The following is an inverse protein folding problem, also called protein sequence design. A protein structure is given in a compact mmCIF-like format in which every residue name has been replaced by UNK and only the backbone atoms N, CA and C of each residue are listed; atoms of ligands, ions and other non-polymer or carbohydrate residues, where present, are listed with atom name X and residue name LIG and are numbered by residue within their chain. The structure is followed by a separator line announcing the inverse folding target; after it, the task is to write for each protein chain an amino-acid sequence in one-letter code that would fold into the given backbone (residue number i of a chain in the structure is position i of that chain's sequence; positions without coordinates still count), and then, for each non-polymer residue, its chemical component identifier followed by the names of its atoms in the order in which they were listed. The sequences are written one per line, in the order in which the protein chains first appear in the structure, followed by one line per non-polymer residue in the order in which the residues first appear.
data_IF_424173916157
#
_entry.id   IF_424173916157
#
_cell.length_a   1.000
_cell.length_b   1.000
_cell.length_c   1.000
_cell.angle_alpha   90.00
_cell.angle_beta   90.00
_cell.angle_gamma   90.00
#
_symmetry.space_group_name_H-M   'P 1'
#
loop_
_entity.id
_entity.type
_entity.pdbx_description
1 polymer ?
#
# COMPACT_ATOMS: atom_id res chain seq x y z
N UNK A 1 -18.65 28.53 -7.23
CA UNK A 1 -18.34 28.27 -8.09
C UNK A 1 -18.44 26.63 -8.63
N UNK A 2 -18.82 26.58 -10.07
CA UNK A 2 -19.41 25.31 -10.40
C UNK A 2 -18.48 24.71 -10.40
N UNK A 3 -18.47 23.34 -9.72
CA UNK A 3 -17.97 21.99 -9.57
C UNK A 3 -18.03 21.35 -11.29
N UNK A 4 -18.35 21.41 -12.09
CA UNK A 4 -18.21 21.44 -13.36
C UNK A 4 -17.21 22.04 -14.24
N UNK A 5 -16.34 23.05 -13.59
CA UNK A 5 -15.41 23.66 -13.78
C UNK A 5 -14.04 22.70 -13.51
N UNK A 6 -13.98 22.68 -12.77
CA UNK A 6 -12.97 21.68 -12.04
C UNK A 6 -12.85 20.69 -12.43
N UNK A 7 -13.88 19.54 -12.75
CA UNK A 7 -13.80 18.65 -13.50
C UNK A 7 -13.07 18.32 -14.88
N UNK A 8 -13.84 19.78 -15.45
CA UNK A 8 -12.88 20.06 -17.12
C UNK A 8 -11.59 20.29 -16.98
N UNK A 9 -11.07 21.02 -15.91
CA UNK A 9 -9.47 21.04 -15.92
C UNK A 9 -8.87 20.24 -15.26
N UNK A 10 -9.21 19.60 -14.30
CA UNK A 10 -8.65 18.25 -14.24
C UNK A 10 -8.62 16.97 -15.25
N UNK A 11 -10.07 16.86 -16.01
CA UNK A 11 -9.85 15.88 -17.40
C UNK A 11 -8.66 16.47 -18.25
N UNK A 12 -8.54 17.64 -18.64
CA UNK A 12 -7.88 18.12 -19.47
C UNK A 12 -5.83 18.33 -19.10
N UNK A 13 -5.69 18.57 -17.44
CA UNK A 13 -4.71 18.35 -16.96
C UNK A 13 -4.22 16.37 -17.52
N UNK A 14 -5.33 15.49 -17.12
CA UNK A 14 -4.71 13.89 -16.79
C UNK A 14 -5.08 13.63 -18.49
N UNK A 15 -5.37 14.30 -19.60
CA UNK A 15 -5.31 13.83 -20.76
C UNK A 15 -4.20 13.72 -21.90
N UNK A 16 -2.50 15.03 -21.64
CA UNK A 16 -1.70 14.36 -22.29
C UNK A 16 -0.61 13.43 -21.15
N UNK A 17 -1.14 13.28 -20.60
CA UNK A 17 -0.32 12.18 -19.49
C UNK A 17 -0.72 10.47 -19.74
N UNK A 18 -2.14 10.85 -20.03
CA UNK A 18 -2.77 9.12 -20.84
C UNK A 18 -2.63 8.55 -21.98
N UNK A 19 -1.42 9.81 -23.09
CA UNK A 19 -1.11 9.47 -24.24
C UNK A 19 0.27 9.04 -24.13
N UNK A 20 1.34 9.72 -23.10
CA UNK A 20 2.63 9.49 -22.87
C UNK A 20 2.48 8.19 -22.16
N UNK A 21 1.60 7.81 -21.31
CA UNK A 21 2.25 6.64 -21.03
C UNK A 21 1.40 5.19 -21.60
N UNK A 22 0.95 5.77 -23.02
CA UNK A 22 1.31 4.01 -24.33
C UNK A 22 2.13 4.47 -25.30
N UNK A 23 2.72 5.25 -25.19
CA UNK A 23 4.75 5.30 -25.96
C UNK A 23 5.96 4.41 -25.08
N UNK A 24 5.43 4.23 -23.87
CA UNK A 24 6.79 3.90 -23.15
C UNK A 24 7.13 2.32 -23.26
N UNK A 25 8.29 2.36 -24.33
CA UNK A 25 8.65 1.18 -24.79
C UNK A 25 9.41 0.09 -24.00
N UNK A 26 9.23 -1.45 -24.53
CA UNK A 26 9.85 -2.25 -24.69
C UNK A 26 11.93 -2.12 -23.81
N UNK A 27 11.61 -2.12 -22.63
CA UNK A 27 12.47 -2.69 -21.61
C UNK A 27 12.64 -3.96 -21.06
N UNK A 28 13.37 -4.83 -21.30
CA UNK A 28 13.80 -6.07 -20.75
C UNK A 28 13.18 -6.69 -19.58
N UNK A 29 13.33 -5.44 -18.21
CA UNK A 29 12.86 -5.25 -16.82
C UNK A 29 11.22 -4.63 -17.17
N UNK A 30 10.82 -4.61 -18.04
CA UNK A 30 9.40 -4.07 -18.48
C UNK A 30 8.36 -5.75 -18.04
N UNK A 31 7.36 -5.56 -17.08
CA UNK A 31 6.43 -6.34 -16.84
C UNK A 31 5.93 -6.71 -18.11
N UNK A 32 6.01 -8.09 -18.89
CA UNK A 32 5.39 -8.07 -20.10
C UNK A 32 4.00 -8.85 -20.09
N UNK A 33 3.25 -8.37 -19.03
CA UNK A 33 1.89 -9.16 -18.60
C UNK A 33 0.82 -7.95 -19.04
N UNK A 34 -0.57 -8.37 -18.77
CA UNK A 34 -2.04 -7.05 -19.42
C UNK A 34 -1.64 -6.10 -17.96
N UNK A 35 -1.52 -5.47 -18.02
CA UNK A 35 -1.51 -4.56 -16.55
C UNK A 35 -2.32 -3.38 -17.20
N UNK A 36 -3.19 -3.08 -15.96
CA UNK A 36 -4.09 -1.81 -16.16
C UNK A 36 -3.18 -0.57 -15.95
N UNK A 37 -3.81 0.34 -16.96
CA UNK A 37 -2.87 1.75 -16.64
C UNK A 37 -2.95 1.93 -15.33
N UNK A 38 -1.74 2.61 -15.39
CA UNK A 38 -1.39 3.31 -14.00
C UNK A 38 -2.10 4.43 -13.35
N UNK A 39 -2.35 5.41 -13.90
CA UNK A 39 -3.57 6.44 -14.30
C UNK A 39 -4.64 5.96 -13.80
N UNK A 40 -5.46 4.98 -14.65
CA UNK A 40 -7.00 4.60 -14.55
C UNK A 40 -6.82 4.00 -13.23
N UNK A 41 -5.69 2.91 -12.85
CA UNK A 41 -5.75 2.71 -11.16
C UNK A 41 -5.54 3.52 -10.02
N UNK A 42 -4.61 4.73 -10.43
CA UNK A 42 -4.46 5.80 -9.33
C UNK A 42 -5.68 6.89 -9.47
N UNK A 43 -6.82 7.02 -10.43
CA UNK A 43 -7.92 7.73 -10.71
C UNK A 43 -8.90 6.84 -9.91
N UNK A 44 -9.36 5.36 -9.57
CA UNK A 44 -9.98 4.74 -9.59
C UNK A 44 -9.06 4.66 -7.07
N UNK A 45 -8.46 4.66 -7.51
CA UNK A 45 -7.75 4.59 -5.92
C UNK A 45 -8.37 5.93 -5.26
N UNK A 46 -8.00 6.82 -6.16
CA UNK A 46 -8.83 8.31 -5.61
C UNK A 46 -10.32 8.28 -5.43
N UNK A 47 -10.87 7.59 -6.53
CA UNK A 47 -12.54 7.74 -6.55
C UNK A 47 -12.71 7.29 -5.03
N UNK A 48 -12.26 6.01 -4.96
CA UNK A 48 -12.47 4.83 -4.01
C UNK A 48 -12.49 5.82 -2.71
N UNK A 49 -11.04 6.43 -2.54
CA UNK A 49 -10.62 6.84 -1.52
C UNK A 49 -12.02 8.25 -1.11
N UNK A 50 -12.47 8.97 -2.05
CA UNK A 50 -13.51 9.82 -1.82
C UNK A 50 -14.54 9.30 -1.66
N UNK A 51 -15.39 8.20 -2.05
CA UNK A 51 -16.15 7.35 -1.63
C UNK A 51 -16.10 7.13 -0.52
N UNK A 52 -15.01 6.15 0.39
CA UNK A 52 -15.09 5.54 1.41
C UNK A 52 -14.98 7.23 2.79
N UNK A 53 -14.67 8.39 2.29
CA UNK A 53 -14.75 9.63 3.20
C UNK A 53 -16.30 9.54 3.41
N UNK A 54 -17.25 9.66 1.98
CA UNK A 54 -17.80 10.03 2.28
C UNK A 54 -19.14 9.23 2.95
N UNK A 55 -19.50 7.98 2.98
CA UNK A 55 -20.61 6.69 3.16
C UNK A 55 -19.91 6.37 4.49
N UNK A 56 -18.53 6.69 5.06
CA UNK A 56 -17.93 5.67 6.01
C UNK A 56 -17.10 6.97 7.64
N UNK A 57 -17.40 8.42 6.71
CA UNK A 57 -16.50 9.53 7.19
C UNK A 57 -14.88 9.14 7.59
N UNK A 58 -14.18 8.22 7.14
CA UNK A 58 -12.96 7.70 7.59
C UNK A 58 -11.93 7.81 6.63
N UNK A 59 -10.99 7.90 6.60
CA UNK A 59 -9.56 7.74 6.15
C UNK A 59 -9.40 6.48 5.39
N UNK A 60 -8.72 6.35 4.69
CA UNK A 60 -8.53 5.33 4.13
C UNK A 60 -7.10 4.99 4.36
N UNK A 61 -6.93 3.88 5.80
CA UNK A 61 -5.86 3.63 6.22
C UNK A 61 -5.97 1.97 6.35
N UNK A 62 -4.29 1.38 6.61
CA UNK A 62 -4.33 0.25 6.59
C UNK A 62 -3.40 -0.32 7.67
N UNK A 63 -2.81 0.52 8.58
CA UNK A 63 -1.81 0.16 9.23
C UNK A 63 -2.51 -0.26 10.98
N UNK A 64 -3.63 0.47 10.98
CA UNK A 64 -4.10 -0.11 12.42
C UNK A 64 -5.18 -1.16 11.73
N UNK A 65 -5.53 -1.60 10.48
CA UNK A 65 -6.18 -3.02 10.42
C UNK A 65 -4.88 -4.58 11.35
N UNK A 66 -3.78 -3.84 10.87
CA UNK A 66 -2.84 -4.44 11.48
C UNK A 66 -2.54 -5.00 12.87
N UNK A 67 -2.36 -4.23 13.44
CA UNK A 67 -2.70 -3.97 14.84
C UNK A 67 -3.85 -4.47 15.08
N UNK A 68 -4.99 -4.16 15.04
CA UNK A 68 -6.31 -4.87 14.85
C UNK A 68 -6.42 -6.84 14.99
N UNK A 69 -5.82 -7.04 13.87
CA UNK A 69 -5.83 -8.44 13.67
C UNK A 69 -4.67 -9.28 14.61
N UNK A 70 -3.57 -8.74 15.01
CA UNK A 70 -2.49 -8.76 15.77
C UNK A 70 -3.37 -8.87 17.30
N UNK A 71 -4.08 -8.25 17.76
CA UNK A 71 -4.96 -8.17 18.80
C UNK A 71 -5.92 -9.12 18.58
N UNK A 72 -6.78 -9.75 17.60
CA UNK A 72 -7.15 -10.34 17.66
C UNK A 72 -6.72 -11.66 18.22
N UNK A 73 -5.47 -11.65 17.02
CA UNK A 73 -4.84 -13.51 17.41
C UNK A 73 -4.25 -13.36 18.68
N UNK A 74 -3.77 -12.15 19.43
CA UNK A 74 -3.27 -12.29 20.31
C UNK A 74 -4.17 -12.43 22.14
N UNK A 75 -5.54 -12.14 21.80
CA UNK A 75 -6.80 -12.81 22.45
C UNK A 75 -7.00 -14.15 22.33
N UNK A 76 -6.84 -14.38 21.05
CA UNK A 76 -6.83 -16.42 21.12
C UNK A 76 -5.62 -17.16 21.49
N UNK A 77 -4.63 -16.30 21.69
CA UNK A 77 -3.66 -17.32 21.69
C UNK A 77 -2.99 -16.84 23.45
N UNK A 78 -3.36 -15.59 23.95
CA UNK A 78 -2.91 -15.05 25.04
C UNK A 78 -3.47 -14.24 25.66
N UNK A 79 -5.01 -14.29 25.56
CA UNK A 79 -5.52 -13.46 26.44
C UNK A 79 -5.58 -12.57 27.44
N UNK A 80 -4.67 -13.04 28.75
CA UNK A 80 -4.55 -12.13 29.61
C UNK A 80 -3.39 -11.05 29.42
N UNK A 81 -2.50 -11.56 28.49
CA UNK A 81 -1.50 -10.69 28.00
C UNK A 81 -2.25 -9.52 27.15
N UNK A 82 -2.86 -10.06 25.93
CA UNK A 82 -3.41 -9.33 25.28
C UNK A 82 -4.03 -7.65 25.82
N UNK A 83 -4.94 -8.24 27.08
CA UNK A 83 -5.96 -7.23 27.47
C UNK A 83 -5.37 -6.55 28.40
N UNK A 84 -3.98 -6.87 29.18
CA UNK A 84 -3.53 -5.69 30.21
C UNK A 84 -2.40 -4.96 29.00
N UNK A 85 -2.46 -4.71 27.81
CA UNK A 85 -1.81 -3.98 27.20
C UNK A 85 -2.58 -2.68 27.34
N UNK A 86 -1.89 -2.07 27.35
CA UNK A 86 -2.86 -0.23 27.45
C UNK A 86 -3.74 0.06 25.86
N UNK A 87 -2.75 -0.01 25.08
CA UNK A 87 -2.98 -0.22 23.34
C UNK A 87 -4.23 -0.66 23.31
N UNK A 88 -4.26 -2.11 23.97
CA UNK A 88 -5.78 -2.87 23.33
C UNK A 88 -6.73 -2.40 24.32
N UNK A 89 -6.76 -1.48 25.43
CA UNK A 89 -7.57 -1.21 26.02
C UNK A 89 -8.36 -0.23 25.94
N UNK A 90 -7.58 0.91 25.41
CA UNK A 90 -7.79 2.06 24.41
C UNK A 90 -8.59 1.56 22.94
N UNK A 91 -8.34 0.77 22.35
CA UNK A 91 -8.50 0.19 20.89
C UNK A 91 -8.94 -0.93 21.30
N UNK A 92 -10.05 -1.47 21.54
CA UNK A 92 -10.46 -2.95 21.13
C UNK A 92 -9.96 -3.72 19.98
N UNK A 93 -9.61 -4.96 20.05
CA UNK A 93 -9.31 -5.73 18.85
C UNK A 93 -10.96 -5.51 18.25
N UNK A 94 -11.34 -5.63 16.80
CA UNK A 94 -12.62 -6.17 16.25
C UNK A 94 -12.67 -6.01 15.00
N UNK A 95 -12.94 -6.37 14.51
CA UNK A 95 -13.11 -6.72 12.86
C UNK A 95 -13.86 -5.13 12.12
N UNK A 96 -13.18 -4.61 11.63
CA UNK A 96 -14.10 -2.86 11.62
C UNK A 96 -13.54 -3.00 10.09
N UNK A 97 -14.25 -1.64 10.04
CA UNK A 97 -13.95 -0.78 8.37
C UNK A 97 -12.21 -1.13 7.52
N UNK A 98 -11.66 -0.94 8.26
CA UNK A 98 -10.32 -0.53 8.28
C UNK A 98 -9.67 -2.69 7.95
N UNK A 99 -9.65 -3.49 8.27
CA UNK A 99 -9.54 -4.59 8.40
C UNK A 99 -10.37 -5.52 7.38
N UNK A 100 -11.56 -4.48 7.19
CA UNK A 100 -12.70 -5.65 5.98
C UNK A 100 -11.77 -4.65 4.39
N UNK A 101 -11.30 -3.72 4.68
CA UNK A 101 -10.75 -3.14 3.21
C UNK A 101 -9.05 -3.79 3.35
N UNK A 102 -8.56 -4.35 4.16
CA UNK A 102 -7.48 -5.13 3.63
C UNK A 102 -8.13 -6.22 2.75
N UNK A 103 -8.83 -7.20 3.94
CA UNK A 103 -9.51 -8.31 3.44
C UNK A 103 -9.86 -8.15 1.66
N UNK A 104 -11.03 -7.02 1.81
CA UNK A 104 -10.75 -6.67 0.24
C UNK A 104 -10.09 -6.29 -0.75
N UNK A 105 -8.88 -5.91 -0.15
CA UNK A 105 -7.73 -5.52 -1.09
C UNK A 105 -7.08 -7.08 -1.50
N UNK A 106 -6.65 -8.08 -0.56
CA UNK A 106 -6.11 -9.00 -0.98
C UNK A 106 -7.45 -9.58 -1.43
N UNK A 107 -8.47 -9.83 -1.41
CA UNK A 107 -9.08 -10.90 -2.39
C UNK A 107 -9.52 -10.44 -3.55
N UNK A 108 -9.18 -8.75 -3.31
CA UNK A 108 -9.44 -8.38 -5.15
C UNK A 108 -8.09 -8.71 -5.86
N UNK A 109 -6.82 -8.39 -4.83
CA UNK A 109 -5.40 -8.53 -5.80
C UNK A 109 -5.43 -10.19 -6.27
N UNK A 110 -5.90 -10.84 -5.68
CA UNK A 110 -6.45 -12.40 -5.76
C UNK A 110 -7.14 -12.75 -6.90
N UNK A 111 -7.99 -12.44 -7.07
CA UNK A 111 -9.03 -11.86 -8.14
C UNK A 111 -8.21 -11.54 -9.71
N UNK A 112 -7.52 -10.48 -9.69
CA UNK A 112 -7.42 -9.90 -10.80
C UNK A 112 -5.90 -10.49 -11.25
N UNK A 113 -4.99 -11.34 -9.99
CA UNK A 113 -3.85 -12.06 -10.81
C UNK A 113 -4.37 -13.22 -11.14
N UNK A 114 -5.63 -13.98 -10.90
CA UNK A 114 -6.45 -15.13 -11.21
C UNK A 114 -6.87 -14.82 -12.73
N UNK A 115 -7.16 -13.39 -13.18
CA UNK A 115 -7.46 -13.02 -14.46
C UNK A 115 -6.60 -12.63 -15.18
N UNK A 116 -5.02 -11.94 -14.72
CA UNK A 116 -4.24 -12.09 -15.75
C UNK A 116 -3.46 -13.41 -15.84
N UNK A 117 -3.69 -14.80 -15.41
CA UNK A 117 -2.69 -15.37 -15.10
C UNK A 117 -1.49 -15.59 -14.77
N UNK A 118 -1.49 -14.38 -13.55
CA UNK A 118 -0.15 -14.40 -12.45
C UNK A 118 0.17 -15.17 -11.49
N UNK A 119 -0.88 -15.98 -11.02
CA UNK A 119 -0.96 -16.88 -10.09
C UNK A 119 0.22 -18.14 -10.40
N UNK A 120 1.47 -17.63 -10.43
CA UNK A 120 2.62 -18.61 -10.83
C UNK A 120 3.05 -18.63 -9.36
N UNK A 121 3.27 -20.00 -9.12
CA UNK A 121 3.83 -20.26 -7.93
C UNK A 121 5.12 -19.87 -7.43
N UNK A 122 5.32 -18.65 -8.52
CA UNK A 122 6.94 -18.13 -7.91
C UNK A 122 6.98 -17.58 -6.17
N UNK A 123 8.11 -17.67 -5.27
CA UNK A 123 8.22 -17.04 -4.24
C UNK A 123 9.38 -16.01 -4.11
N UNK A 124 9.88 -16.13 -5.31
CA UNK A 124 11.05 -14.83 -5.54
C UNK A 124 10.92 -14.30 -6.98
N UNK A 125 10.80 -12.91 -6.38
CA UNK A 125 10.84 -12.25 -7.24
C UNK A 125 12.08 -12.02 -8.56
N UNK A 126 12.20 -12.35 -9.93
CA UNK A 126 12.97 -12.49 -10.56
C UNK A 126 14.24 -11.30 -10.13
N UNK A 127 13.73 -10.09 -10.14
CA UNK A 127 15.37 -9.45 -9.54
C UNK A 127 15.51 -9.85 -8.39
N UNK A 128 15.05 -10.12 -7.24
CA UNK A 128 15.57 -10.46 -6.16
C UNK A 128 16.54 -12.19 -6.69
N UNK A 129 16.03 -12.84 -7.49
CA UNK A 129 17.07 -13.98 -8.17
C UNK A 129 18.19 -13.50 -8.77
N UNK A 130 17.71 -12.71 -9.92
CA UNK A 130 19.16 -12.29 -10.35
C UNK A 130 20.31 -11.18 -9.72
N UNK A 131 19.73 -10.88 -8.25
CA UNK A 131 20.93 -10.37 -7.39
C UNK A 131 21.33 -10.99 -5.80
N UNK A 132 20.71 -12.04 -5.62
CA UNK A 132 20.54 -12.80 -4.55
C UNK A 132 21.03 -14.28 -4.71
N UNK A 133 20.01 -15.07 -5.96
CA UNK A 133 20.26 -16.59 -6.32
C UNK A 133 18.99 -16.99 -5.99
N UNK A 134 18.92 -17.42 -7.19
CA UNK A 134 17.62 -18.85 -6.76
C UNK A 134 17.37 -20.06 -4.79
N UNK A 135 18.02 -19.70 -4.69
CA UNK A 135 18.12 -20.36 -3.34
C UNK A 135 18.31 -19.80 -2.26
N UNK A 136 18.44 -17.85 -2.62
CA UNK A 136 18.02 -17.68 -1.46
C UNK A 136 16.42 -16.74 -0.27
N UNK A 137 15.95 -17.76 -0.42
CA UNK A 137 14.63 -18.03 0.54
C UNK A 137 14.42 -17.65 1.51
N UNK A 138 15.44 -18.30 2.63
CA UNK A 138 16.00 -18.08 4.34
C UNK A 138 16.19 -16.35 4.11
N UNK A 139 17.35 -15.98 3.25
CA UNK A 139 17.36 -14.56 3.08
C UNK A 139 16.93 -13.56 2.87
N UNK A 140 15.59 -14.25 1.88
CA UNK A 140 14.45 -13.31 1.39
C UNK A 140 13.73 -12.90 2.62
N UNK A 141 12.80 -14.15 3.54
CA UNK A 141 12.22 -14.22 4.66
C UNK A 141 12.43 -13.45 5.92
N UNK A 142 14.48 -13.57 5.93
CA UNK A 142 14.43 -12.56 7.19
C UNK A 142 14.52 -11.24 6.55
N UNK A 143 15.18 -10.63 5.29
CA UNK A 143 14.65 -9.20 5.17
C UNK A 143 13.71 -8.87 5.26
N UNK A 144 12.49 -9.64 4.75
CA UNK A 144 11.29 -9.62 4.22
C UNK A 144 10.97 -9.10 6.09
N UNK A 145 10.96 -9.67 7.38
CA UNK A 145 10.33 -9.90 8.72
C UNK A 145 11.33 -8.90 8.95
N UNK A 146 12.60 -8.30 8.62
CA UNK A 146 13.72 -7.14 9.25
C UNK A 146 12.51 -5.66 9.12
N UNK A 147 12.14 -5.75 7.80
CA UNK A 147 11.52 -4.75 7.00
C UNK A 147 10.34 -4.65 7.54
N UNK A 148 9.39 -5.06 7.44
CA UNK A 148 7.99 -5.68 8.07
C UNK A 148 8.07 -4.49 8.85
N UNK A 149 9.16 -5.50 10.36
CA UNK A 149 9.44 -4.75 11.52
C UNK A 149 9.55 -2.99 11.87
N UNK A 150 10.81 -2.79 10.45
CA UNK A 150 10.97 -1.61 10.43
C UNK A 150 9.76 -0.33 10.10
N UNK A 151 9.25 -1.29 9.47
CA UNK A 151 7.95 -0.24 8.26
C UNK A 151 6.82 -0.34 9.01
N UNK A 152 6.50 -1.26 10.37
CA UNK A 152 5.29 -1.03 11.34
C UNK A 152 5.85 -0.30 12.19
N UNK A 153 7.57 -0.13 12.35
CA UNK A 153 7.82 0.87 13.63
C UNK A 153 7.28 2.00 13.41
N UNK A 154 8.28 2.28 11.61
CA UNK A 154 8.34 4.02 11.43
C UNK A 154 6.34 4.04 11.58
N UNK A 155 5.20 3.32 11.06
CA UNK A 155 4.27 3.63 10.58
C UNK A 155 3.65 4.33 12.02
N UNK A 156 3.86 3.74 12.80
CA UNK A 156 3.60 3.64 14.54
C UNK A 156 4.54 5.46 14.99
N UNK A 157 5.23 5.53 14.67
CA UNK A 157 5.87 7.10 14.78
C UNK A 157 5.60 8.26 14.10
N UNK A 158 5.21 7.95 12.32
CA UNK A 158 4.92 8.65 11.99
C UNK A 158 3.13 8.90 12.04
N UNK A 159 2.44 8.07 12.61
CA UNK A 159 0.89 8.26 13.35
C UNK A 159 0.16 7.41 11.78
N UNK A 160 1.10 6.93 11.16
CA UNK A 160 0.41 6.51 9.70
C UNK A 160 1.12 5.91 8.64
N UNK A 161 0.71 5.07 7.82
CA UNK A 161 1.09 4.22 7.15
C UNK A 161 1.66 4.81 5.50
N UNK A 162 1.68 4.72 4.59
CA UNK A 162 1.86 4.87 3.13
C UNK A 162 0.66 5.08 2.73
N UNK A 163 -0.63 4.34 2.55
CA UNK A 163 -1.66 4.64 2.51
C UNK A 163 -2.43 5.55 3.09
N UNK A 164 -2.41 5.88 4.41
CA UNK A 164 -2.65 7.15 5.70
C UNK A 164 -2.14 8.26 4.90
N UNK A 165 -0.90 8.68 4.92
CA UNK A 165 -0.30 9.46 4.72
C UNK A 165 -0.06 10.00 3.11
N UNK A 166 0.20 9.00 2.31
CA UNK A 166 0.34 9.01 1.35
C UNK A 166 -1.25 9.23 0.21
N UNK A 167 -2.16 8.65 0.45
CA UNK A 167 -3.66 8.43 -0.55
C UNK A 167 -4.68 9.47 0.37
N UNK A 168 -4.41 9.06 1.67
CA UNK A 168 -5.74 9.88 2.39
C UNK A 168 -5.37 11.14 2.86
N UNK A 169 -4.02 11.45 3.37
CA UNK A 169 -3.77 12.45 3.85
C UNK A 169 -3.09 13.11 3.01
N UNK A 170 -2.60 12.90 1.60
CA UNK A 170 -2.32 13.69 0.43
C UNK A 170 -3.30 14.10 -0.27
N UNK A 171 -4.68 13.63 -0.51
CA UNK A 171 -6.09 14.18 -0.73
C UNK A 171 -6.14 15.37 0.33
N UNK A 172 -6.30 14.94 1.19
CA UNK A 172 -6.46 16.21 2.64
C UNK A 172 -5.40 17.72 2.37
N UNK A 173 -4.60 17.27 1.47
CA UNK A 173 -3.56 18.14 1.50
C UNK A 173 -2.79 18.74 3.07
N UNK A 174 -2.94 17.60 3.61
CA UNK A 174 -2.40 17.58 4.72
C UNK A 174 -0.56 17.90 5.01
N UNK A 175 0.07 19.07 4.99
CA UNK A 175 1.13 19.17 5.16
C UNK A 175 2.20 18.63 5.89
N UNK A 176 2.05 17.85 7.14
CA UNK A 176 2.13 17.10 7.79
C UNK A 176 2.47 15.45 7.25
N UNK A 177 1.31 14.84 5.90
CA UNK A 177 1.47 13.99 5.27
C UNK A 177 2.44 14.16 3.83
N UNK A 178 2.34 15.15 3.75
CA UNK A 178 3.18 15.49 2.43
C UNK A 178 4.74 15.31 2.75
N UNK A 179 4.99 15.34 4.02
CA UNK A 179 6.78 15.61 4.41
C UNK A 179 6.80 14.48 5.15
N UNK A 180 5.89 13.63 5.33
CA UNK A 180 5.84 11.83 5.79
C UNK A 180 6.02 11.03 4.46
N UNK A 181 5.37 11.61 3.17
CA UNK A 181 5.37 11.07 2.05
C UNK A 181 6.80 11.04 1.63
N UNK A 182 7.10 12.25 1.29
CA UNK A 182 8.73 12.83 0.71
C UNK A 182 9.62 11.67 1.44
N UNK A 183 9.79 11.88 3.04
CA UNK A 183 10.43 10.98 3.54
C UNK A 183 10.04 9.58 3.18
N UNK A 184 9.26 8.82 2.72
CA UNK A 184 8.84 7.50 2.94
C UNK A 184 9.21 6.75 1.28
N UNK A 185 9.47 7.85 0.47
CA UNK A 185 10.01 7.79 -0.85
C UNK A 185 11.61 7.97 -1.12
N UNK A 186 11.87 8.91 -0.38
CA UNK A 186 13.24 9.19 -0.09
C UNK A 186 14.21 7.72 0.61
N UNK A 187 13.52 7.64 2.05
CA UNK A 187 13.82 5.78 2.46
C UNK A 187 13.45 5.01 1.56
N UNK A 188 12.48 4.60 1.08
CA UNK A 188 12.50 4.01 -0.19
C UNK A 188 13.43 3.30 -1.38
N UNK A 189 13.99 4.88 -1.65
CA UNK A 189 14.65 4.61 -2.80
C UNK A 189 16.18 4.32 -2.62
N UNK A 190 16.79 4.75 -0.98
CA UNK A 190 17.80 4.69 -0.79
C UNK A 190 18.37 3.31 0.09
N UNK A 191 16.86 2.69 0.04
CA UNK A 191 17.01 1.18 0.24
C UNK A 191 17.28 0.63 -0.66
N UNK A 192 16.22 0.24 -1.75
CA UNK A 192 16.42 -0.47 -2.99
C UNK A 192 17.69 0.52 -2.91
N UNK A 193 18.06 1.47 -3.35
CA UNK A 193 19.49 1.31 -4.35
C UNK A 193 20.94 0.74 -3.37
N UNK A 194 20.47 1.03 -2.05
CA UNK A 194 21.64 0.21 -1.59
C UNK A 194 21.34 -1.51 -1.43
N UNK A 195 20.12 -1.84 -1.53
CA UNK A 195 20.36 -3.55 -1.82
C UNK A 195 20.24 -4.39 -3.52
N UNK A 196 19.87 -3.58 -4.53
CA UNK A 196 19.89 -3.54 -5.35
C UNK A 196 21.10 -3.21 -6.45
N UNK A 197 21.97 -2.21 -5.83
CA UNK A 197 22.90 -1.41 -6.28
C UNK A 197 22.70 -0.83 -7.70
N UNK A 198 21.70 -0.44 -7.78
CA UNK A 198 21.21 0.36 -8.86
C UNK A 198 21.70 2.00 -9.00
#
# INVERSE_FOLDING_TARGET
MRWSSIFSIVALLLLPAFAAAQEAGTDPLQYSGPAWSPYLVGALIGLLTMLTFYFSDKPLGASTAYARVAGLIGKAVAPRHTESLKYYQDNKPAIDWEVMLVVGAVGGAFLAAGQGGELTGQWLSPMWEARFGKDSYAMRTAVALLGGVLMAFGARLAGGCTSGHGISGALQLSVGSWIALICFFAGGIATAMLMFRV
#
